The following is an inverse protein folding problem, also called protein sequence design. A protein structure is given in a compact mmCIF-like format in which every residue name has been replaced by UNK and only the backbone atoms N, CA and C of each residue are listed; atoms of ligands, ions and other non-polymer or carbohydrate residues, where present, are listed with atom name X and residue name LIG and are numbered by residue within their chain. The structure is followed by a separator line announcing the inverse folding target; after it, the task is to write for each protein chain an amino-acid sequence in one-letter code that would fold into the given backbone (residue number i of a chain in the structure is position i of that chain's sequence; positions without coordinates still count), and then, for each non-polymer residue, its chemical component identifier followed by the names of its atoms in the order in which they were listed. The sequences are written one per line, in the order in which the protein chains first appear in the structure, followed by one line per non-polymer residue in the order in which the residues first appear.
data_IF_250216702289
#
_entry.id   IF_250216702289
#
_cell.length_a   1.000
_cell.length_b   1.000
_cell.length_c   1.000
_cell.angle_alpha   90.00
_cell.angle_beta   90.00
_cell.angle_gamma   90.00
#
_symmetry.space_group_name_H-M   'P 1'
#
loop_
_entity.id
_entity.type
_entity.pdbx_description
1 polymer ?
#
# COMPACT_ATOMS: atom_id res chain seq x y z
N UNK A 1 -21.23 44.33 34.30
CA UNK A 1 -21.61 44.02 33.56
C UNK A 1 -20.88 43.88 32.04
N UNK A 2 -20.00 42.94 32.40
CA UNK A 2 -19.21 42.97 31.46
C UNK A 2 -18.60 41.32 31.58
N UNK A 3 -18.71 40.46 30.08
CA UNK A 3 -18.97 39.00 30.43
C UNK A 3 -20.17 38.67 30.25
N UNK A 4 -20.40 38.38 28.91
CA UNK A 4 -20.88 37.02 27.98
C UNK A 4 -21.65 37.20 26.59
N UNK A 5 -20.92 36.71 26.41
CA UNK A 5 -20.88 37.27 24.77
C UNK A 5 -19.56 36.92 23.71
N UNK A 6 -18.60 36.22 24.10
CA UNK A 6 -17.27 35.86 23.53
C UNK A 6 -17.18 34.61 23.69
N UNK A 7 -18.01 33.75 22.72
CA UNK A 7 -18.13 32.08 23.24
C UNK A 7 -19.10 31.40 21.86
N UNK A 8 -18.76 32.32 20.59
CA UNK A 8 -19.11 32.07 19.29
C UNK A 8 -17.85 31.77 18.34
N UNK A 9 -16.75 31.15 18.79
CA UNK A 9 -15.80 30.55 18.05
C UNK A 9 -16.02 29.69 16.74
N UNK A 10 -16.65 30.29 15.74
CA UNK A 10 -16.14 29.79 14.41
C UNK A 10 -16.41 27.94 14.52
N UNK A 11 -17.29 27.32 14.21
CA UNK A 11 -17.61 26.28 13.67
C UNK A 11 -16.91 26.36 12.08
N UNK A 12 -15.95 26.14 11.75
CA UNK A 12 -15.37 26.21 10.27
C UNK A 12 -15.94 24.86 9.54
N UNK A 13 -16.40 25.47 8.42
CA UNK A 13 -16.65 24.70 7.69
C UNK A 13 -15.31 23.45 7.08
N UNK A 14 -15.74 22.46 7.81
CA UNK A 14 -14.46 21.48 7.84
C UNK A 14 -14.60 20.98 6.20
N UNK A 15 -14.02 21.34 5.31
CA UNK A 15 -14.51 20.72 4.32
C UNK A 15 -12.83 20.45 3.94
N UNK A 16 -13.09 18.57 3.55
CA UNK A 16 -11.30 17.65 2.95
C UNK A 16 -11.45 18.02 1.52
N UNK A 17 -12.17 18.62 0.72
CA UNK A 17 -11.60 18.91 -0.12
C UNK A 17 -10.59 19.87 -0.77
N UNK A 18 -9.41 19.99 -1.17
CA UNK A 18 -8.12 20.30 -1.94
C UNK A 18 -7.21 20.75 -0.47
N UNK A 19 -7.50 19.93 0.76
CA UNK A 19 -5.92 20.03 1.64
C UNK A 19 -4.91 19.28 1.70
N UNK A 20 -4.64 17.97 0.64
CA UNK A 20 -3.44 17.57 0.13
C UNK A 20 -3.28 18.42 -1.29
N UNK A 21 -4.70 17.81 -2.33
CA UNK A 21 -3.99 18.09 -3.36
C UNK A 21 -5.01 19.37 -4.03
N UNK A 22 -4.00 20.39 -3.94
CA UNK A 22 -4.79 21.30 -4.43
C UNK A 22 -5.48 21.08 -6.13
N UNK A 23 -6.20 21.62 -6.21
CA UNK A 23 -7.29 22.14 -7.58
C UNK A 23 -6.51 21.90 -8.69
N UNK A 24 -5.26 22.52 -9.11
CA UNK A 24 -4.68 22.21 -10.43
C UNK A 24 -4.25 20.39 -10.60
N UNK A 25 -3.70 20.07 -9.41
CA UNK A 25 -2.98 18.77 -9.30
C UNK A 25 -3.76 17.84 -9.64
N UNK A 26 -4.95 18.00 -9.08
CA UNK A 26 -6.22 17.47 -9.07
C UNK A 26 -6.45 16.96 -10.70
N UNK A 27 -6.58 17.96 -11.38
CA UNK A 27 -7.11 18.15 -12.64
C UNK A 27 -6.26 17.60 -13.51
N UNK A 28 -4.87 17.96 -12.98
CA UNK A 28 -3.42 17.06 -14.07
C UNK A 28 -3.59 15.73 -13.83
N UNK A 29 -3.90 15.37 -12.43
CA UNK A 29 -3.39 13.66 -12.13
C UNK A 29 -5.17 13.16 -12.85
N UNK A 30 -6.17 13.74 -13.03
CA UNK A 30 -7.05 12.58 -13.76
C UNK A 30 -7.03 12.66 -15.48
N UNK A 31 -5.69 13.42 -15.76
CA UNK A 31 -6.32 13.55 -16.95
C UNK A 31 -4.52 12.57 -17.54
N UNK A 32 -3.76 12.38 -16.46
CA UNK A 32 -2.65 11.50 -16.75
C UNK A 32 -2.78 10.04 -16.74
N UNK A 33 -1.55 9.27 -17.40
CA UNK A 33 -1.70 7.94 -17.57
C UNK A 33 -1.16 7.63 -16.10
N UNK A 34 -0.96 6.03 -15.59
CA UNK A 34 -0.98 5.73 -15.01
C UNK A 34 0.21 5.88 -14.09
N UNK A 35 1.64 5.46 -15.09
CA UNK A 35 3.26 5.76 -14.74
C UNK A 35 3.48 7.61 -14.81
N UNK A 36 3.03 8.12 -15.30
CA UNK A 36 3.33 9.54 -14.61
C UNK A 36 1.92 10.12 -13.33
N UNK A 37 1.14 9.75 -13.34
CA UNK A 37 0.35 9.29 -11.93
C UNK A 37 1.48 9.16 -11.08
N UNK A 38 1.86 8.07 -11.00
CA UNK A 38 2.76 7.60 -10.00
C UNK A 38 4.20 8.29 -9.47
N UNK A 39 4.51 8.88 -10.65
CA UNK A 39 5.56 10.04 -10.76
C UNK A 39 5.42 11.33 -9.88
N UNK A 40 4.08 11.57 -10.37
CA UNK A 40 3.81 12.99 -9.78
C UNK A 40 3.30 13.06 -8.03
N UNK A 41 2.39 11.61 -8.10
CA UNK A 41 2.42 11.51 -6.55
C UNK A 41 3.49 11.51 -5.86
N UNK A 42 4.81 9.95 -6.12
CA UNK A 42 5.94 10.61 -5.50
C UNK A 42 7.02 11.86 -5.38
N UNK A 43 6.67 12.56 -6.50
CA UNK A 43 7.18 13.94 -6.32
C UNK A 43 6.42 14.94 -5.46
N UNK A 44 5.07 15.20 -4.99
CA UNK A 44 3.79 15.51 -4.29
C UNK A 44 4.76 15.08 -2.94
N UNK A 45 4.36 13.88 -2.33
CA UNK A 45 4.83 13.53 -1.45
C UNK A 45 5.87 13.07 -0.57
N UNK A 46 7.46 13.52 -2.11
CA UNK A 46 8.64 13.69 -1.83
C UNK A 46 9.21 11.99 -1.05
N UNK A 47 8.77 11.50 -1.56
CA UNK A 47 9.07 9.61 -1.29
C UNK A 47 9.97 8.96 -1.78
N UNK A 48 10.97 9.58 -1.85
CA UNK A 48 12.55 9.53 -2.40
C UNK A 48 13.36 8.19 -2.62
N UNK A 49 12.74 6.83 -1.70
CA UNK A 49 13.44 6.23 -1.53
C UNK A 49 12.59 4.36 -2.14
N UNK A 50 11.51 4.91 -2.81
CA UNK A 50 11.07 3.69 -3.32
C UNK A 50 11.00 2.71 -4.28
N UNK A 51 12.42 2.74 -4.09
CA UNK A 51 13.55 1.24 -4.91
C UNK A 51 14.14 0.32 -4.05
N UNK A 52 14.38 1.33 -2.37
CA UNK A 52 15.21 0.88 -1.67
C UNK A 52 13.71 0.46 -0.04
N UNK A 53 13.45 1.45 -0.07
CA UNK A 53 12.17 1.45 1.17
C UNK A 53 10.98 1.08 0.49
N UNK A 54 10.77 -0.29 1.36
CA UNK A 54 8.75 -0.91 0.78
C UNK A 54 8.02 0.19 1.38
N UNK A 55 8.34 0.26 2.67
CA UNK A 55 6.92 1.88 3.52
C UNK A 55 7.16 2.44 2.01
N UNK A 56 7.61 3.44 1.83
CA UNK A 56 7.29 4.53 0.57
C UNK A 56 6.74 3.84 -0.66
N UNK A 57 7.40 2.93 -0.98
CA UNK A 57 6.79 1.87 -1.81
C UNK A 57 5.31 1.50 -1.83
N UNK A 58 5.03 0.74 -0.89
CA UNK A 58 3.58 1.13 -0.66
C UNK A 58 2.72 2.10 -0.65
N UNK A 59 3.25 2.65 0.24
CA UNK A 59 2.46 4.65 0.40
C UNK A 59 2.26 4.98 -1.41
N UNK A 60 3.33 5.24 -1.88
CA UNK A 60 2.88 5.62 -3.95
C UNK A 60 1.63 4.32 -4.44
N UNK A 61 2.26 2.79 -4.14
CA UNK A 61 1.30 2.25 -5.03
C UNK A 61 -0.29 2.63 -4.56
N UNK A 62 -0.44 2.75 -3.26
CA UNK A 62 -1.65 2.32 -2.28
C UNK A 62 -2.30 3.60 -3.06
N UNK A 63 -1.37 5.10 -3.13
CA UNK A 63 -2.38 6.54 -3.83
C UNK A 63 -2.09 6.21 -5.10
N UNK A 64 -1.42 5.57 -5.57
CA UNK A 64 -1.40 5.88 -7.24
C UNK A 64 -3.15 4.75 -7.51
N UNK A 65 -3.12 3.74 -6.73
CA UNK A 65 -4.49 2.87 -7.14
C UNK A 65 -5.64 3.85 -6.40
N UNK A 66 -5.73 4.41 -5.34
CA UNK A 66 -6.59 5.35 -4.68
C UNK A 66 -6.97 6.38 -5.93
N UNK A 67 -5.95 7.40 -6.66
CA UNK A 67 -6.37 8.10 -7.02
C UNK A 67 -6.86 7.32 -8.95
N UNK A 68 -6.24 6.38 -8.98
CA UNK A 68 -6.48 5.83 -10.48
C UNK A 68 -8.01 5.00 -9.97
N UNK A 69 -8.43 4.42 -9.33
CA UNK A 69 -9.97 4.20 -8.30
C UNK A 69 -10.50 5.35 -9.02
N UNK A 70 -10.48 6.59 -8.07
CA UNK A 70 -11.47 7.19 -8.81
C UNK A 70 -11.34 8.11 -9.45
N UNK A 71 -10.51 8.16 -10.70
CA UNK A 71 -10.66 8.36 -12.29
C UNK A 71 -11.89 7.53 -12.57
N UNK A 72 -11.41 5.98 -12.20
CA UNK A 72 -12.62 4.85 -12.94
C UNK A 72 -13.56 5.02 -12.40
N UNK A 73 -14.21 5.22 -10.99
CA UNK A 73 -15.24 6.25 -10.79
C UNK A 73 -15.96 7.55 -11.32
N UNK A 74 -15.03 8.15 -12.11
CA UNK A 74 -15.88 9.39 -12.89
C UNK A 74 -16.19 10.73 -12.00
N UNK A 75 -15.06 10.56 -10.71
CA UNK A 75 -15.00 11.55 -9.75
C UNK A 75 -14.57 12.95 -10.27
N UNK A 76 -15.34 14.24 -10.01
CA UNK A 76 -14.82 15.37 -10.36
C UNK A 76 -13.36 15.41 -9.61
N UNK A 77 -12.73 17.08 -10.23
CA UNK A 77 -11.73 17.31 -9.62
C UNK A 77 -11.60 17.61 -7.52
N UNK A 78 -12.81 17.97 -7.81
CA UNK A 78 -13.52 18.38 -5.55
C UNK A 78 -13.74 17.09 -5.21
N UNK A 79 -14.14 15.76 -5.67
CA UNK A 79 -14.76 14.40 -5.37
C UNK A 79 -13.42 13.96 -5.31
N UNK A 80 -12.62 13.89 -5.60
CA UNK A 80 -11.32 13.31 -6.08
C UNK A 80 -9.89 13.61 -5.05
N UNK A 81 -9.86 14.91 -4.96
CA UNK A 81 -9.26 15.45 -3.91
C UNK A 81 -9.79 15.09 -2.38
N UNK A 82 -11.15 15.38 -2.06
CA UNK A 82 -12.07 14.78 -0.43
C UNK A 82 -11.66 13.52 -0.58
N UNK A 83 -11.85 12.42 -1.76
CA UNK A 83 -11.54 11.14 -1.20
C UNK A 83 -10.12 11.03 -0.88
N UNK A 84 -9.15 11.26 -1.56
CA UNK A 84 -7.70 11.18 -1.71
C UNK A 84 -7.29 11.47 -0.13
N UNK A 85 -7.92 12.70 0.35
CA UNK A 85 -7.73 13.57 2.09
C UNK A 85 -8.31 12.39 2.76
N UNK A 86 -9.45 11.66 2.46
CA UNK A 86 -9.71 10.50 3.71
C UNK A 86 -8.59 9.43 3.24
N UNK A 87 -8.49 9.10 2.37
CA UNK A 87 -7.76 7.82 1.71
C UNK A 87 -6.20 8.04 3.03
N UNK A 88 -5.53 9.21 2.32
CA UNK A 88 -4.56 9.59 3.58
C UNK A 88 -4.68 9.94 4.61
N UNK A 89 -5.83 10.33 5.43
CA UNK A 89 -5.93 10.89 6.67
C UNK A 89 -6.17 9.06 7.56
N UNK A 90 -6.63 7.96 6.66
CA UNK A 90 -6.68 7.07 7.40
C UNK A 90 -5.68 6.16 7.42
N UNK A 91 -4.54 6.64 6.35
CA UNK A 91 -3.45 5.83 6.64
C UNK A 91 -2.91 6.05 7.47
N UNK A 92 -2.17 7.89 7.56
CA UNK A 92 -1.89 8.32 8.85
C UNK A 92 -2.22 8.36 9.92
N UNK A 93 -3.62 7.41 10.52
CA UNK A 93 -3.77 7.38 11.39
C UNK A 93 -3.42 6.00 12.03
N UNK A 94 -3.26 5.22 10.85
CA UNK A 94 -2.12 3.98 11.26
C UNK A 94 -0.53 4.35 11.63
N UNK A 95 -0.18 5.11 10.63
CA UNK A 95 1.07 5.40 10.74
C UNK A 95 1.87 6.07 12.09
N UNK A 96 1.14 7.38 12.09
CA UNK A 96 1.67 8.14 13.33
C UNK A 96 0.97 8.20 14.31
N UNK A 97 -0.13 8.16 14.39
CA UNK A 97 -1.13 7.89 15.53
C UNK A 97 -1.28 6.21 16.25
N UNK A 98 -1.05 5.30 15.78
CA UNK A 98 -1.58 3.84 15.41
C UNK A 98 -2.59 3.16 16.12
N UNK A 99 -3.27 3.94 15.48
CA UNK A 99 -5.01 4.01 15.63
C UNK A 99 -5.58 1.89 15.42
N UNK A 100 -6.21 1.69 16.54
CA UNK A 100 -7.04 0.60 16.07
C UNK A 100 -8.02 0.48 14.75
N UNK A 101 -7.81 -0.74 14.35
CA UNK A 101 -8.89 -0.66 12.93
C UNK A 101 -10.32 0.01 14.04
N UNK A 102 -10.65 -0.35 14.79
CA UNK A 102 -12.46 -0.07 14.84
C UNK A 102 -12.18 1.24 15.33
N UNK A 103 -11.29 2.27 15.68
CA UNK A 103 -11.33 3.48 15.98
C UNK A 103 -10.91 4.30 14.43
N UNK A 104 -9.95 3.76 13.81
CA UNK A 104 -9.86 4.46 12.44
C UNK A 104 -11.22 4.51 11.39
N UNK A 105 -12.02 3.14 11.51
CA UNK A 105 -13.77 2.86 10.88
C UNK A 105 -14.68 4.68 12.00
N UNK A 106 -14.62 4.61 12.76
CA UNK A 106 -14.86 5.84 13.21
C UNK A 106 -14.84 6.85 12.80
N UNK A 107 -13.42 7.56 12.33
CA UNK A 107 -12.27 8.19 11.78
C UNK A 107 -13.49 8.52 10.26
N UNK A 108 -13.64 7.70 9.62
CA UNK A 108 -14.20 7.69 8.18
C UNK A 108 -15.51 7.98 8.41
N UNK A 109 -16.32 6.67 9.76
CA UNK A 109 -17.57 7.35 9.81
C UNK A 109 -17.60 8.81 10.04
N UNK A 110 -16.85 9.66 10.79
CA UNK A 110 -17.02 10.91 11.06
C UNK A 110 -16.70 11.63 9.94
N UNK A 111 -15.38 11.49 8.91
CA UNK A 111 -15.72 12.09 7.56
C UNK A 111 -16.91 12.12 6.60
N UNK A 112 -17.45 10.75 6.88
CA UNK A 112 -18.75 11.00 5.88
C UNK A 112 -20.06 11.41 6.80
N UNK A 113 -20.06 12.01 7.39
CA UNK A 113 -21.44 12.70 8.09
C UNK A 113 -21.74 13.89 7.32
N UNK A 114 -23.02 13.85 7.25
CA UNK A 114 -23.17 14.97 6.19
C UNK A 114 -23.85 14.81 4.84
N UNK A 115 -23.49 13.19 4.17
CA UNK A 115 -23.52 13.01 3.18
C UNK A 115 -24.91 12.77 2.76
N UNK A 116 -25.49 13.76 1.57
CA UNK A 116 -26.91 13.78 1.08
C UNK A 116 -27.92 13.96 2.22
N UNK A 117 -27.72 14.85 2.79
CA UNK A 117 -28.82 15.75 3.71
C UNK A 117 -28.70 16.99 3.31
N UNK A 118 -29.50 17.68 2.46
CA UNK A 118 -29.99 19.31 1.89
C UNK A 118 -30.44 20.03 3.08
N UNK A 119 -30.42 19.14 4.85
CA UNK A 119 -31.58 19.92 5.26
C UNK A 119 -31.10 20.90 6.82
N UNK A 120 -30.00 20.72 7.15
CA UNK A 120 -29.54 21.48 8.24
C UNK A 120 -28.18 22.09 8.26
N UNK A 121 -28.37 23.14 8.32
CA UNK A 121 -26.63 23.81 8.96
C UNK A 121 -26.23 23.96 10.16
N UNK A 122 -26.97 23.25 10.97
CA UNK A 122 -26.60 23.23 12.66
C UNK A 122 -26.20 21.76 12.88
N UNK A 123 -25.39 21.35 11.87
CA UNK A 123 -24.97 19.64 11.98
C UNK A 123 -23.74 19.59 11.51
N UNK A 124 -22.41 19.45 12.79
CA UNK A 124 -21.09 19.74 12.32
C UNK A 124 -20.91 18.26 10.84
N UNK A 125 -20.57 18.44 9.97
CA UNK A 125 -20.30 18.02 8.50
C UNK A 125 -18.71 17.37 8.38
N UNK A 126 -18.80 16.32 8.12
CA UNK A 126 -17.60 15.44 8.05
C UNK A 126 -16.39 15.65 6.99
N UNK A 127 -16.76 16.91 6.18
CA UNK A 127 -16.16 17.34 5.02
C UNK A 127 -15.95 16.37 4.05
N UNK A 128 -17.07 15.42 3.42
CA UNK A 128 -17.25 14.91 2.18
C UNK A 128 -18.87 15.13 2.06
N UNK A 129 -19.07 16.27 2.00
CA UNK A 129 -20.77 16.44 1.75
C UNK A 129 -21.02 16.66 0.20
N UNK A 130 -19.84 16.88 -0.40
CA UNK A 130 -20.14 17.08 -1.89
C UNK A 130 -20.08 16.17 -2.51
N UNK A 131 -20.40 14.13 -1.53
CA UNK A 131 -20.31 13.58 -2.54
C UNK A 131 -21.33 12.86 -2.28
N UNK A 132 -22.03 11.90 -3.59
CA UNK A 132 -23.52 11.35 -3.08
C UNK A 132 -23.57 10.20 -2.29
N UNK A 133 -24.38 10.12 -2.05
CA UNK A 133 -24.91 8.76 -1.66
C UNK A 133 -24.46 7.26 -2.04
N UNK A 134 -24.50 7.30 -3.33
CA UNK A 134 -24.33 5.66 -4.63
C UNK A 134 -22.42 6.34 -4.13
N UNK A 135 -21.77 7.24 -3.74
CA UNK A 135 -19.92 7.31 -3.91
C UNK A 135 -19.57 7.07 -2.98
N UNK A 136 -20.82 7.57 -1.61
CA UNK A 136 -19.75 7.38 -0.33
C UNK A 136 -19.88 5.97 0.03
N UNK A 137 -21.02 5.30 -0.94
CA UNK A 137 -21.09 3.54 -0.66
C UNK A 137 -19.92 2.93 -1.33
N UNK A 138 -19.42 3.67 -2.88
CA UNK A 138 -18.71 3.00 -3.37
C UNK A 138 -17.19 3.03 -2.58
N UNK A 139 -17.33 4.39 -1.84
CA UNK A 139 -15.34 4.61 -1.18
C UNK A 139 -15.68 3.64 0.33
N UNK A 140 -16.42 3.56 0.61
CA UNK A 140 -16.77 2.61 2.01
C UNK A 140 -16.70 1.25 1.33
N UNK A 141 -17.02 0.93 0.25
CA UNK A 141 -16.39 -0.43 0.17
C UNK A 141 -14.86 -0.50 -0.83
N UNK A 142 -14.71 0.65 -1.64
CA UNK A 142 -13.09 0.88 -1.54
C UNK A 142 -12.50 0.74 -0.51
N UNK A 143 -12.75 1.00 0.42
CA UNK A 143 -11.62 1.68 1.55
C UNK A 143 -11.91 -0.01 2.63
N UNK A 144 -12.77 -0.48 2.37
CA UNK A 144 -12.93 -1.68 3.51
C UNK A 144 -12.39 -3.04 2.78
N UNK A 145 -12.25 -2.86 1.26
CA UNK A 145 -11.24 -4.15 0.38
C UNK A 145 -9.91 -3.63 0.32
N UNK A 146 -9.75 -2.61 0.32
CA UNK A 146 -8.39 -1.92 0.27
C UNK A 146 -7.46 -1.84 1.16
N UNK A 147 -7.87 -0.86 2.42
CA UNK A 147 -7.50 -0.67 3.18
C UNK A 147 -7.60 -1.35 4.48
N UNK A 148 -9.10 -1.62 5.20
CA UNK A 148 -8.88 -2.04 6.39
C UNK A 148 -8.76 -4.07 6.12
N UNK A 149 -9.32 -4.45 5.09
CA UNK A 149 -9.09 -5.76 4.75
C UNK A 149 -7.31 -5.84 5.07
N UNK A 150 -6.11 -5.26 5.16
CA UNK A 150 -5.12 -5.69 5.51
C UNK A 150 -5.04 -4.54 6.20
N UNK A 151 -5.21 -4.46 7.46
CA UNK A 151 -5.03 -3.46 8.67
C UNK A 151 -3.84 -3.63 9.32
N UNK A 152 -3.81 -5.12 9.77
CA UNK A 152 -3.26 -5.46 9.99
C UNK A 152 -1.61 -5.14 9.63
N UNK A 153 -1.61 -5.65 8.10
CA UNK A 153 -0.42 -5.60 7.39
C UNK A 153 0.52 -4.33 7.55
N UNK A 154 -0.49 -2.78 7.57
CA UNK A 154 -0.23 -1.55 7.40
C UNK A 154 0.22 -1.37 8.69
N UNK A 155 -0.52 -2.17 10.03
CA UNK A 155 -0.19 -1.82 11.02
C UNK A 155 1.56 -2.42 11.32
N UNK A 156 2.07 -3.47 10.86
CA UNK A 156 3.33 -4.18 10.78
C UNK A 156 4.52 -3.65 10.05
N UNK A 157 3.78 -3.01 8.93
CA UNK A 157 4.59 -2.52 7.79
C UNK A 157 4.99 -0.83 8.67
N UNK A 158 4.66 -0.30 9.20
CA UNK A 158 4.49 1.05 10.45
C UNK A 158 5.13 0.97 11.22
N UNK A 159 4.97 -0.03 12.23
CA UNK A 159 5.30 -0.61 13.17
C UNK A 159 6.61 -1.05 13.81
N UNK A 160 6.90 -1.99 13.19
CA UNK A 160 8.00 -3.01 13.12
C UNK A 160 9.82 -2.72 12.31
N UNK A 161 10.04 -2.14 12.95
CA UNK A 161 11.32 -1.93 12.25
C UNK A 161 11.87 -3.66 11.94
N UNK A 162 12.01 -3.80 10.45
CA UNK A 162 12.38 -4.64 9.73
C UNK A 162 13.62 -5.12 10.53
N UNK A 163 14.18 -6.73 10.37
CA UNK A 163 15.70 -6.65 10.27
C UNK A 163 16.29 -6.45 9.12
N UNK A 164 17.25 -5.59 9.39
CA UNK A 164 18.37 -5.67 8.10
C UNK A 164 19.12 -6.91 7.60
N UNK A 165 18.81 -7.06 6.34
CA UNK A 165 19.67 -8.62 5.84
C UNK A 165 20.72 -7.96 5.13
N UNK A 166 21.36 -7.66 5.51
CA UNK A 166 22.78 -7.42 4.49
C UNK A 166 23.59 -8.52 3.30
N UNK A 167 23.01 -8.18 2.67
CA UNK A 167 22.89 -9.08 1.38
C UNK A 167 24.25 -8.93 0.49
N UNK A 168 25.28 -9.10 1.10
CA UNK A 168 26.76 -9.16 0.48
C UNK A 168 26.79 -9.68 -1.33
N UNK A 169 26.71 -8.79 -2.38
CA UNK A 169 26.82 -9.05 -3.82
C UNK A 169 28.46 -8.84 -3.99
N UNK A 170 29.13 -10.15 -4.25
CA UNK A 170 30.66 -9.47 -4.90
C UNK A 170 30.70 -9.15 -6.21
N UNK A 171 30.80 -7.81 -6.87
CA UNK A 171 30.97 -7.67 -8.36
C UNK A 171 32.38 -8.26 -8.88
N UNK A 172 32.23 -9.35 -9.49
CA UNK A 172 33.55 -9.62 -9.92
C UNK A 172 33.44 -8.55 -11.22
N UNK A 173 34.24 -7.64 -11.17
CA UNK A 173 34.92 -6.86 -12.52
C UNK A 173 35.93 -7.34 -13.06
N UNK A 174 35.60 -7.77 -14.33
CA UNK A 174 36.43 -8.52 -15.70
C UNK A 174 37.27 -7.32 -15.99
N UNK A 175 38.52 -6.61 -15.53
CA UNK A 175 39.43 -5.15 -15.98
C UNK A 175 39.90 -6.42 -17.26
N UNK A 176 39.36 -5.09 -18.18
CA UNK A 176 40.23 -5.77 -19.44
C UNK A 176 41.86 -5.88 -19.52
N UNK A 177 42.65 -6.35 -19.90
CA UNK A 177 43.90 -6.38 -20.42
C UNK A 177 44.84 -5.80 -20.85
N UNK A 178 45.69 -5.21 -20.27
CA UNK A 178 46.34 -4.02 -20.29
C UNK A 178 46.04 -3.63 -21.88
N UNK A 179 46.27 -2.41 -22.68
CA UNK A 179 46.33 -2.39 -24.38
C UNK A 179 47.75 -2.82 -24.80
N UNK A 180 48.58 -3.10 -24.20
CA UNK A 180 50.35 -3.37 -24.18
C UNK A 180 50.05 -4.51 -24.61
N UNK A 181 49.17 -5.40 -24.83
CA UNK A 181 48.82 -6.94 -25.62
C UNK A 181 48.02 -6.67 -26.84
N UNK A 182 48.65 -7.05 -27.50
CA UNK A 182 48.04 -7.14 -28.86
C UNK A 182 46.71 -8.22 -28.17
N UNK A 183 45.69 -8.03 -29.47
CA UNK A 183 43.97 -8.58 -29.05
C UNK A 183 44.43 -9.53 -30.15
N UNK A 184 44.20 -10.88 -30.43
CA UNK A 184 44.04 -11.78 -29.58
C UNK A 184 45.50 -12.03 -28.93
N UNK A 185 45.66 -12.29 -27.50
CA UNK A 185 47.19 -12.79 -27.01
C UNK A 185 47.61 -13.92 -28.16
N UNK A 186 49.14 -13.85 -28.03
CA UNK A 186 49.88 -15.02 -29.34
C UNK A 186 49.62 -16.45 -28.84
N UNK A 187 49.01 -17.48 -29.43
CA UNK A 187 48.75 -18.51 -28.99
C UNK A 187 47.42 -18.92 -27.91
N UNK A 188 46.72 -18.00 -27.60
CA UNK A 188 45.62 -17.72 -27.31
C UNK A 188 44.14 -18.79 -27.81
N UNK A 189 44.70 -18.93 -29.68
CA UNK A 189 43.80 -19.21 -30.28
C UNK A 189 44.87 -19.74 -31.49
N UNK A 190 44.57 -20.25 -31.75
CA UNK A 190 45.65 -21.15 -32.70
C UNK A 190 45.37 -21.00 -34.02
N UNK A 191 45.59 -19.35 -34.65
CA UNK A 191 45.80 -18.53 -35.58
C UNK A 191 46.99 -18.69 -36.32
N UNK A 192 46.51 -18.69 -38.01
CA UNK A 192 48.24 -18.92 -38.63
C UNK A 192 48.73 -17.32 -38.58
N UNK A 193 49.75 -17.38 -38.99
CA UNK A 193 51.36 -16.22 -38.38
C UNK A 193 50.80 -15.03 -39.08
N UNK A 194 49.98 -15.33 -40.71
CA UNK A 194 50.19 -14.25 -41.36
C UNK A 194 48.76 -12.87 -40.89
N UNK A 195 47.44 -14.03 -39.87
CA UNK A 195 46.26 -12.74 -39.76
C UNK A 195 47.04 -12.41 -38.55
N UNK A 196 47.80 -12.81 -38.08
CA UNK A 196 48.65 -11.80 -37.05
C UNK A 196 49.27 -10.84 -36.97
N UNK A 197 49.86 -10.66 -38.24
CA UNK A 197 50.64 -9.75 -38.90
C UNK A 197 50.00 -8.89 -39.62
N UNK A 198 49.19 -8.97 -40.05
CA UNK A 198 47.78 -8.01 -40.69
C UNK A 198 47.11 -7.11 -39.40
N UNK A 199 46.74 -7.59 -38.39
CA UNK A 199 46.47 -6.93 -36.97
C UNK A 199 47.21 -6.23 -36.34
N UNK A 200 48.84 -6.41 -36.02
CA UNK A 200 49.78 -5.96 -36.16
C UNK A 200 50.19 -4.80 -37.32
N UNK A 201 50.22 -4.55 -38.24
CA UNK A 201 50.13 -3.40 -39.33
C UNK A 201 48.96 -2.90 -39.30
N UNK A 202 48.17 -3.12 -38.90
CA UNK A 202 46.85 -1.88 -38.44
C UNK A 202 46.95 -1.48 -37.15
N UNK A 203 47.73 -0.57 -37.25
CA UNK A 203 47.71 0.56 -36.21
C UNK A 203 46.43 0.70 -35.64
N UNK A 204 45.91 0.67 -34.86
CA UNK A 204 45.05 1.44 -34.14
C UNK A 204 45.11 2.76 -33.93
N UNK A 205 44.48 3.90 -34.74
CA UNK A 205 45.49 5.55 -33.34
C UNK A 205 45.12 5.24 -32.38
N UNK A 206 46.63 6.25 -31.73
CA UNK A 206 46.84 5.95 -30.45
C UNK A 206 45.32 6.56 -29.57
N UNK A 207 44.64 5.98 -28.33
CA UNK A 207 43.67 6.61 -27.30
C UNK A 207 44.30 7.71 -27.43
N UNK A 208 43.25 8.97 -27.84
CA UNK A 208 42.86 10.14 -27.19
C UNK A 208 43.69 9.86 -25.91
N UNK A 209 44.61 10.97 -25.50
CA UNK A 209 44.42 11.52 -23.94
C UNK A 209 43.45 10.87 -22.92
N UNK A 210 43.82 10.32 -21.68
CA UNK A 210 42.89 9.50 -20.67
C UNK A 210 42.40 10.65 -19.85
N UNK A 211 42.66 11.86 -20.27
CA UNK A 211 42.11 13.35 -19.37
C UNK A 211 40.71 13.55 -19.59
N UNK A 212 39.91 13.27 -21.11
CA UNK A 212 38.64 13.67 -21.13
C UNK A 212 37.46 12.99 -20.94
N UNK A 213 38.20 11.70 -20.09
CA UNK A 213 36.56 10.44 -20.09
C UNK A 213 36.18 10.55 -18.76
N UNK A 214 36.96 11.13 -17.73
CA UNK A 214 36.58 11.42 -16.46
C UNK A 214 35.42 12.34 -15.91
N UNK A 215 34.92 13.41 -17.00
CA UNK A 215 34.47 14.58 -17.01
C UNK A 215 32.93 14.51 -18.07
N UNK A 216 32.57 13.19 -17.47
CA UNK A 216 31.16 12.81 -17.73
C UNK A 216 30.06 12.33 -16.55
N UNK A 217 29.69 13.21 -16.63
CA UNK A 217 28.68 13.12 -15.17
C UNK A 217 27.88 12.04 -14.70
N UNK A 218 28.49 11.49 -13.81
CA UNK A 218 28.55 10.19 -12.96
C UNK A 218 26.76 10.05 -12.74
N UNK A 219 26.08 11.08 -12.80
CA UNK A 219 24.59 11.10 -12.74
C UNK A 219 23.79 10.11 -13.79
N UNK A 220 24.27 10.58 -15.30
CA UNK A 220 23.86 10.03 -15.83
C UNK A 220 23.83 8.56 -16.46
N UNK A 221 24.86 7.89 -15.23
CA UNK A 221 25.00 6.15 -15.83
C UNK A 221 24.20 5.48 -14.75
N UNK A 222 23.91 6.32 -13.46
CA UNK A 222 23.02 5.89 -12.49
C UNK A 222 21.77 5.68 -13.25
N UNK A 223 20.92 6.54 -13.60
CA UNK A 223 19.60 6.76 -14.28
C UNK A 223 20.00 6.04 -15.67
N UNK A 224 20.63 6.01 -16.24
CA UNK A 224 20.61 4.58 -17.26
C UNK A 224 20.67 3.47 -16.71
N UNK A 225 21.63 3.11 -16.12
CA UNK A 225 21.64 1.52 -15.13
C UNK A 225 20.49 1.25 -14.66
N UNK A 226 19.98 2.39 -13.95
CA UNK A 226 18.81 2.43 -13.35
C UNK A 226 17.55 1.82 -14.31
N UNK A 227 17.71 1.90 -15.04
CA UNK A 227 16.28 2.49 -16.01
C UNK A 227 16.73 1.31 -16.87
N UNK A 228 17.75 0.70 -17.10
CA UNK A 228 18.23 -0.75 -18.06
C UNK A 228 17.66 -2.18 -16.77
N UNK A 229 18.26 -1.72 -15.73
CA UNK A 229 17.84 -2.95 -14.61
C UNK A 229 16.14 -2.63 -14.14
N UNK A 230 15.79 -1.85 -14.23
CA UNK A 230 14.31 -1.76 -14.13
C UNK A 230 13.21 -2.20 -15.59
N UNK A 231 14.02 -1.85 -16.53
CA UNK A 231 13.33 -2.59 -17.78
C UNK A 231 13.69 -4.21 -17.91
N UNK A 232 14.57 -4.40 -17.27
CA UNK A 232 15.03 -5.85 -17.22
C UNK A 232 14.29 -6.47 -16.29
N UNK A 233 14.27 -6.26 -15.11
CA UNK A 233 12.98 -6.64 -14.03
C UNK A 233 11.34 -6.76 -14.38
N UNK A 234 10.93 -5.80 -15.31
CA UNK A 234 9.81 -5.45 -15.92
C UNK A 234 9.61 -6.62 -16.90
N UNK A 235 10.60 -6.67 -18.06
CA UNK A 235 10.69 -7.87 -18.63
C UNK A 235 10.68 -9.10 -18.13
N UNK A 236 11.66 -9.42 -16.71
CA UNK A 236 11.35 -10.40 -16.50
C UNK A 236 10.29 -11.16 -15.41
N UNK A 237 8.99 -9.52 -15.03
CA UNK A 237 7.96 -9.97 -15.04
C UNK A 237 7.12 -10.15 -15.93
N UNK A 238 7.01 -9.46 -16.88
CA UNK A 238 6.61 -10.07 -18.55
C UNK A 238 6.62 -11.25 -18.86
N UNK A 239 7.84 -11.94 -18.86
CA UNK A 239 8.50 -13.11 -18.77
C UNK A 239 7.74 -14.16 -18.09
N UNK A 240 7.61 -13.80 -16.52
CA UNK A 240 7.33 -14.74 -15.80
C UNK A 240 5.81 -14.46 -16.03
N UNK A 241 5.11 -13.45 -16.74
CA UNK A 241 3.83 -13.88 -16.87
C UNK A 241 3.17 -14.39 -18.05
N UNK A 242 3.83 -14.61 -18.99
CA UNK A 242 4.19 -15.36 -20.58
C UNK A 242 4.67 -16.61 -20.24
N UNK A 243 5.51 -16.74 -19.52
CA UNK A 243 6.05 -18.37 -19.41
C UNK A 243 5.21 -18.62 -18.77
N UNK A 244 4.16 -20.05 -18.76
CA UNK A 244 3.02 -20.63 -18.16
C UNK A 244 4.45 -21.60 -17.45
N UNK A 245 5.04 -21.33 -16.57
CA UNK A 245 5.10 -22.51 -15.59
C UNK A 245 3.59 -22.96 -15.03
N UNK A 246 3.41 -24.06 -15.48
CA UNK A 246 3.63 -25.70 -15.09
C UNK A 246 4.46 -25.41 -14.01
N UNK A 247 3.84 -24.33 -12.85
CA UNK A 247 4.20 -25.29 -11.46
C UNK A 247 3.44 -26.56 -11.47
N UNK A 248 4.32 -27.66 -11.48
CA UNK A 248 3.98 -28.76 -10.68
C UNK A 248 3.42 -28.31 -9.12
N UNK A 249 1.93 -28.62 -8.90
CA UNK A 249 1.42 -28.18 -8.10
C UNK A 249 1.53 -28.70 -6.85
N UNK A 250 3.03 -28.43 -5.92
CA UNK A 250 2.23 -28.42 -4.53
C UNK A 250 0.99 -28.62 -4.91
N UNK A 251 0.16 -30.13 -4.23
CA UNK A 251 -1.09 -30.21 -4.51
C UNK A 251 -1.94 -29.01 -3.26
N UNK A 252 -2.68 -28.05 -4.22
CA UNK A 252 -3.51 -26.98 -3.76
C UNK A 252 -4.15 -27.47 -2.28
N UNK A 253 -3.33 -27.13 -1.27
CA UNK A 253 -3.74 -27.44 -0.05
C UNK A 253 -5.25 -28.04 0.47
N UNK A 254 -5.95 -26.55 -0.66
CA UNK A 254 -7.66 -27.04 -0.26
C UNK A 254 -8.04 -28.21 -1.00
N UNK A 255 -7.54 -28.57 -2.00
CA UNK A 255 -7.92 -29.61 -2.76
C UNK A 255 -8.24 -31.01 -2.15
N UNK A 256 -7.37 -30.97 -1.03
CA UNK A 256 -7.62 -32.55 -0.89
C UNK A 256 -8.51 -31.72 0.98
N UNK A 257 -9.08 -30.89 0.88
CA UNK A 257 -10.05 -30.55 1.49
C UNK A 257 -11.25 -30.66 1.39
N UNK A 258 -12.34 -32.03 1.79
CA UNK A 258 -13.81 -32.49 1.54
C UNK A 258 -14.45 -31.46 2.46
N UNK A 259 -15.99 -30.62 1.97
CA UNK A 259 -16.94 -30.59 2.02
C UNK A 259 -16.96 -31.11 3.76
N UNK A 260 -17.04 -32.45 3.78
CA UNK A 260 -17.46 -32.71 5.01
C UNK A 260 -16.36 -32.75 6.07
N UNK A 261 -14.83 -32.22 6.27
CA UNK A 261 -14.02 -32.21 6.83
C UNK A 261 -14.31 -30.31 7.27
N UNK A 262 -14.85 -29.37 6.36
CA UNK A 262 -15.06 -28.51 6.56
C UNK A 262 -16.47 -28.02 7.19
N UNK A 263 -17.66 -28.88 7.22
CA UNK A 263 -18.66 -29.31 8.46
C UNK A 263 -18.43 -30.21 9.73
N UNK A 264 -17.38 -30.92 9.46
CA UNK A 264 -16.69 -31.25 10.77
C UNK A 264 -16.13 -30.15 12.12
N UNK A 265 -15.47 -29.67 11.37
CA UNK A 265 -14.40 -28.21 11.82
C UNK A 265 -15.38 -27.24 12.23
N UNK A 266 -16.73 -26.71 11.52
CA UNK A 266 -17.57 -25.67 11.78
C UNK A 266 -18.52 -26.13 12.78
N UNK A 267 -19.16 -27.82 12.62
CA UNK A 267 -19.77 -28.18 13.74
C UNK A 267 -18.89 -28.75 15.27
N UNK A 268 -17.71 -28.98 15.40
CA UNK A 268 -16.79 -28.96 16.89
C UNK A 268 -16.97 -27.39 17.29
N UNK A 269 -16.55 -26.73 16.06
CA UNK A 269 -16.79 -25.15 16.79
C UNK A 269 -17.40 -24.39 17.55
N UNK A 270 -19.03 -25.20 16.03
CA UNK A 270 -20.08 -24.59 17.00
C UNK A 270 -20.26 -24.98 18.29
N UNK A 271 -20.33 -26.57 18.49
CA UNK A 271 -20.72 -27.14 19.61
C UNK A 271 -19.56 -26.36 20.72
N UNK A 272 -18.58 -26.40 21.03
CA UNK A 272 -17.52 -25.79 21.68
C UNK A 272 -18.23 -24.31 22.36
N UNK A 273 -18.56 -23.43 20.87
CA UNK A 273 -18.87 -22.15 21.65
C UNK A 273 -20.65 -22.04 21.90
N UNK A 274 -21.44 -22.43 21.43
CA UNK A 274 -22.80 -22.21 21.35
C UNK A 274 -23.17 -23.36 22.73
N UNK A 275 -22.38 -24.94 23.04
CA UNK A 275 -22.28 -25.31 24.68
C UNK A 275 -22.30 -24.78 25.53
N UNK A 276 -20.82 -23.94 25.57
CA UNK A 276 -20.13 -22.67 26.73
C UNK A 276 -21.53 -22.06 27.43
N UNK A 277 -22.11 -21.34 25.86
CA UNK A 277 -23.24 -20.24 26.06
C UNK A 277 -24.42 -20.88 26.66
N UNK A 278 -25.40 -22.01 26.11
CA UNK A 278 -26.21 -22.76 26.40
C UNK A 278 -26.23 -23.14 28.17
N UNK A 279 -24.65 -23.10 28.41
CA UNK A 279 -24.88 -23.79 30.29
C UNK A 279 -24.36 -22.38 30.97
N UNK A 280 -23.97 -21.51 30.28
CA UNK A 280 -24.13 -20.39 31.22
C UNK A 280 -25.54 -20.01 31.37
N UNK A 281 -25.99 -19.63 30.53
CA UNK A 281 -27.78 -19.08 30.21
C UNK A 281 -28.16 -19.83 31.41
N UNK A 282 -28.35 -21.29 31.14
CA UNK A 282 -28.78 -22.13 31.69
C UNK A 282 -28.70 -22.42 33.53
N UNK A 283 -27.26 -22.15 33.63
CA UNK A 283 -26.82 -21.60 35.70
C UNK A 283 -27.69 -20.12 35.64
N UNK A 284 -27.42 -19.05 35.14
CA UNK A 284 -27.82 -17.64 34.95
C UNK A 284 -29.61 -17.99 35.42
N UNK A 285 -29.96 -18.71 34.29
CA UNK A 285 -31.43 -19.06 34.62
C UNK A 285 -32.04 -19.35 36.31
N UNK A 286 -31.28 -20.74 36.11
CA UNK A 286 -31.31 -21.42 37.82
C UNK A 286 -30.81 -20.50 38.66
N UNK A 287 -30.16 -19.45 38.73
CA UNK A 287 -30.26 -18.74 39.69
C UNK A 287 -30.91 -17.70 39.55
N UNK A 288 -31.71 -17.10 38.77
CA UNK A 288 -32.30 -16.10 38.93
C UNK A 288 -33.61 -16.81 39.40
N UNK A 289 -34.24 -18.22 39.34
CA UNK A 289 -35.35 -18.57 39.79
C UNK A 289 -35.07 -18.99 40.91
N UNK A 290 -33.94 -19.61 41.51
CA UNK A 290 -33.57 -19.39 42.98
C UNK A 290 -33.49 -17.96 43.95
N UNK A 291 -33.61 -16.85 43.18
CA UNK A 291 -32.99 -15.85 43.94
C UNK A 291 -35.13 -15.37 43.91
N UNK A 292 -36.05 -15.63 42.81
CA UNK A 292 -37.51 -15.76 42.75
C UNK A 292 -37.74 -16.26 44.07
N UNK A 293 -37.77 -17.56 44.05
CA UNK A 293 -37.97 -18.66 45.08
C UNK A 293 -37.64 -18.02 46.75
N UNK A 294 -36.67 -17.15 47.04
CA UNK A 294 -36.09 -16.81 47.62
C UNK A 294 -36.43 -15.63 48.32
N UNK A 295 -37.22 -14.92 47.26
CA UNK A 295 -38.28 -13.53 47.53
C UNK A 295 -39.47 -14.08 48.14
N UNK A 296 -39.90 -15.21 47.24
CA UNK A 296 -41.20 -16.05 47.83
C UNK A 296 -41.15 -16.21 48.94
N UNK A 297 -39.90 -16.76 49.58
CA UNK A 297 -40.14 -17.64 50.92
C UNK A 297 -39.63 -16.43 51.86
N UNK A 298 -39.45 -15.09 51.45
CA UNK A 298 -39.60 -14.11 52.39
C UNK A 298 -40.49 -13.15 52.53
N UNK A 299 -41.83 -13.53 51.56
CA UNK A 299 -42.65 -12.43 51.43
C UNK A 299 -43.89 -13.80 51.95
N UNK A 300 -44.01 -14.80 52.01
CA UNK A 300 -44.63 -15.93 52.96
C UNK A 300 -44.42 -15.92 54.60
N UNK A 301 -43.04 -15.56 54.93
CA UNK A 301 -42.64 -15.80 56.13
C UNK A 301 -43.16 -14.39 56.94
N UNK A 302 -43.39 -13.50 56.39
CA UNK A 302 -44.23 -12.37 56.62
C UNK A 302 -45.38 -12.16 56.83
N UNK A 303 -46.29 -12.91 55.99
CA UNK A 303 -47.82 -13.09 56.64
C UNK A 303 -47.62 -14.14 57.86
#
# INVERSE_FOLDING_TARGET
MKQRKEDEEDQKDISLAFQLLPQDISKELLEMDIDEMQRKIIEIFKLNNCTIDLREAALADYYTSAVWWAKEQGFNEQQMSGFFTAVHTLLENIKEKHMTLVDNMKSLKQMLVGIGTEISTDFTKGGLDFLDLVQAQAIIKYITNSLFQHYRLYEYMFSNTQAEEIIGHEIQIAVPKAANLPFPPPLDEGIEEEVINLYLKEALPAPASTSDIWNMNLDYKIHLAESVCLNRRLQNLRKQTTQKHTINLESDIFSQLTAQDVQEVVESVAAEMLGNLQHEVAVKLQEKENAIITKINKVLKVA
#
